data_IF_306465480341
#
_entry.id   IF_306465480341
#
_cell.length_a   1.000
_cell.length_b   1.000
_cell.length_c   1.000
_cell.angle_alpha   90.00
_cell.angle_beta   90.00
_cell.angle_gamma   90.00
#
_symmetry.space_group_name_H-M   'P 1'
#
loop_
_entity.id
_entity.type
_entity.pdbx_description
1 polymer ?
#
# COMPACT_ATOMS: atom_id res chain seq x y z
N UNK A 1 -21.06 22.05 5.99
CA UNK A 1 -19.86 21.24 6.15
C UNK A 1 -18.85 22.08 6.43
N UNK A 2 -17.97 21.41 7.28
CA UNK A 2 -16.79 22.41 8.29
C UNK A 2 -15.99 22.23 6.96
N UNK A 3 -14.37 23.17 7.45
CA UNK A 3 -13.17 22.59 6.82
C UNK A 3 -12.88 21.85 7.45
N UNK A 4 -13.01 21.51 8.13
CA UNK A 4 -12.47 20.47 9.43
C UNK A 4 -12.97 18.61 8.78
N UNK A 5 -14.34 18.42 8.50
CA UNK A 5 -14.98 18.05 8.11
C UNK A 5 -14.79 17.39 6.43
N UNK A 6 -13.78 18.27 5.61
CA UNK A 6 -13.61 18.18 4.24
C UNK A 6 -11.94 17.50 4.46
N UNK A 7 -11.18 18.15 5.31
CA UNK A 7 -9.46 18.00 5.26
C UNK A 7 -9.88 16.45 6.48
N UNK A 8 -10.88 15.93 7.03
CA UNK A 8 -10.70 14.65 7.49
C UNK A 8 -10.99 13.86 6.29
N UNK A 9 -12.01 14.25 5.06
CA UNK A 9 -12.52 13.14 4.33
C UNK A 9 -11.52 13.14 3.23
N UNK A 10 -10.55 13.92 2.73
CA UNK A 10 -9.51 13.95 2.07
C UNK A 10 -8.63 13.35 2.37
N UNK A 11 -8.39 13.32 3.79
CA UNK A 11 -7.02 12.48 4.42
C UNK A 11 -7.47 10.90 4.39
N UNK A 12 -9.09 10.77 4.70
CA UNK A 12 -9.48 8.93 4.31
C UNK A 12 -9.67 8.45 2.92
N UNK A 13 -9.97 9.45 2.16
CA UNK A 13 -9.95 9.38 0.39
C UNK A 13 -8.55 8.64 0.09
N UNK A 14 -7.04 9.59 0.77
CA UNK A 14 -6.22 9.35 0.11
C UNK A 14 -5.61 8.12 0.66
N UNK A 15 -5.70 7.97 2.09
CA UNK A 15 -5.69 6.43 2.88
C UNK A 15 -5.88 5.59 2.08
N UNK A 16 -7.61 5.90 1.94
CA UNK A 16 -7.88 4.90 0.95
C UNK A 16 -7.52 4.23 -0.75
N UNK A 17 -7.64 5.03 -1.16
CA UNK A 17 -6.37 5.14 -2.62
C UNK A 17 -4.98 4.82 -2.37
N UNK A 18 -4.24 5.01 -1.26
CA UNK A 18 -3.42 4.25 -0.88
C UNK A 18 -3.38 2.59 -0.86
N UNK A 19 -4.00 2.31 -0.12
CA UNK A 19 -4.51 0.84 0.47
C UNK A 19 -4.82 0.51 -1.02
N UNK A 20 -5.55 0.66 -1.56
CA UNK A 20 -6.52 -0.05 -3.07
C UNK A 20 -5.72 -0.28 -4.13
N UNK A 21 -4.59 1.16 -4.38
CA UNK A 21 -3.67 0.28 -5.17
C UNK A 21 -2.26 -0.11 -5.25
N UNK A 22 -2.15 0.21 -3.85
CA UNK A 22 -1.17 -1.54 -3.17
C UNK A 22 -1.86 -2.58 -3.33
N UNK A 23 -2.92 -2.67 -3.06
CA UNK A 23 -3.73 -3.98 -3.33
C UNK A 23 -3.60 -4.49 -4.56
N UNK A 24 -4.35 -3.92 -5.44
CA UNK A 24 -4.47 -4.09 -6.60
C UNK A 24 -2.79 -4.23 -7.81
N UNK A 25 -1.73 -3.74 -7.26
CA UNK A 25 -0.70 -3.61 -7.47
C UNK A 25 -0.18 -5.03 -7.33
N UNK A 26 -0.52 -5.85 -6.19
CA UNK A 26 -0.50 -7.24 -5.30
C UNK A 26 -1.18 -8.46 -6.77
N UNK A 27 -2.53 -7.74 -6.27
CA UNK A 27 -3.56 -8.99 -6.78
C UNK A 27 -3.93 -9.13 -8.16
N UNK A 28 -3.58 -8.06 -8.89
CA UNK A 28 -3.48 -8.14 -10.39
C UNK A 28 -2.51 -8.91 -11.23
N UNK A 29 -1.52 -9.32 -10.63
CA UNK A 29 -0.22 -10.40 -11.14
C UNK A 29 -0.92 -11.65 -11.28
N UNK A 30 -1.70 -12.37 -10.69
CA UNK A 30 -2.41 -13.71 -10.32
C UNK A 30 -3.97 -13.80 -11.28
N UNK A 31 -4.49 -12.45 -10.91
CA UNK A 31 -5.75 -12.00 -11.63
C UNK A 31 -5.85 -11.36 -13.07
N UNK A 32 -4.70 -11.37 -13.92
CA UNK A 32 -4.53 -10.81 -14.96
C UNK A 32 -4.77 -11.84 -15.95
N UNK A 33 -5.28 -11.05 -17.07
CA UNK A 33 -5.96 -12.48 -17.85
C UNK A 33 -4.36 -12.50 -18.77
N UNK A 34 -4.86 -14.00 -19.66
CA UNK A 34 -3.40 -14.42 -19.78
C UNK A 34 -2.76 -13.77 -21.62
N UNK A 35 -3.87 -13.05 -22.10
CA UNK A 35 -3.76 -11.72 -23.01
C UNK A 35 -2.56 -10.31 -22.74
N UNK A 36 -2.49 -10.08 -21.52
CA UNK A 36 -2.28 -9.01 -21.17
C UNK A 36 -0.48 -8.89 -21.36
N UNK A 37 0.21 -10.02 -21.44
CA UNK A 37 1.29 -10.52 -21.51
C UNK A 37 2.25 -10.42 -20.14
N UNK A 38 3.26 -10.88 -20.02
CA UNK A 38 3.87 -10.42 -18.49
C UNK A 38 4.68 -8.91 -18.46
N UNK A 39 5.41 -8.50 -19.78
CA UNK A 39 5.62 -6.79 -19.55
C UNK A 39 4.81 -5.93 -19.60
N UNK A 40 3.07 -5.90 -20.29
CA UNK A 40 2.77 -4.94 -19.75
C UNK A 40 2.15 -5.51 -18.73
N UNK A 41 1.86 -6.28 -18.16
CA UNK A 41 1.11 -6.82 -16.39
C UNK A 41 2.50 -5.98 -15.72
N UNK A 42 3.82 -6.08 -15.78
CA UNK A 42 4.63 -5.78 -14.79
C UNK A 42 4.65 -4.06 -15.42
N UNK A 43 4.48 -3.63 -15.95
CA UNK A 43 4.59 -1.76 -16.34
C UNK A 43 3.57 -1.35 -15.59
N UNK A 44 2.47 -2.08 -16.12
CA UNK A 44 0.97 -1.52 -15.03
C UNK A 44 1.00 -1.98 -13.32
N UNK A 45 1.46 -2.81 -12.67
CA UNK A 45 1.62 -3.29 -11.76
C UNK A 45 2.75 -2.29 -11.34
N UNK A 46 3.99 -1.61 -11.97
CA UNK A 46 4.87 -0.69 -11.10
C UNK A 46 3.79 0.51 -11.15
N UNK A 47 3.44 0.51 -12.18
CA UNK A 47 2.62 2.05 -12.10
C UNK A 47 1.68 2.60 -10.96
N UNK A 48 0.56 1.16 -10.54
CA UNK A 48 0.05 1.03 -9.23
C UNK A 48 0.90 1.47 -8.20
N UNK A 49 2.02 0.47 -8.57
CA UNK A 49 2.99 0.66 -7.19
C UNK A 49 3.47 2.47 -7.03
N UNK A 50 3.63 3.31 -8.10
CA UNK A 50 4.26 4.95 -7.91
C UNK A 50 2.85 5.33 -7.45
N UNK A 51 1.46 4.57 -8.03
CA UNK A 51 0.74 5.39 -7.30
C UNK A 51 0.26 5.92 -6.10
N UNK A 52 0.43 4.10 -5.87
CA UNK A 52 0.29 4.00 -4.37
C UNK A 52 1.40 4.61 -3.20
N UNK A 53 2.53 4.75 -3.94
CA UNK A 53 3.46 5.56 -3.61
C UNK A 53 3.35 7.43 -2.78
N UNK A 54 2.98 7.34 -4.02
CA UNK A 54 2.13 9.07 -3.81
C UNK A 54 1.03 9.41 -3.30
N UNK A 55 0.02 8.36 -3.08
CA UNK A 55 -1.16 8.58 -2.55
C UNK A 55 -0.58 8.65 -0.62
N UNK A 56 0.45 7.72 -0.90
CA UNK A 56 0.76 7.29 1.36
C UNK A 56 1.62 8.24 1.31
N UNK A 57 2.68 8.95 0.60
CA UNK A 57 3.61 9.93 0.89
C UNK A 57 2.53 11.56 1.19
N UNK A 58 1.70 11.46 0.30
CA UNK A 58 0.11 13.04 0.76
C UNK A 58 -0.13 12.16 2.08
N UNK A 59 -0.72 11.48 2.03
CA UNK A 59 -1.12 10.77 3.32
C UNK A 59 -0.97 11.13 4.39
N UNK A 60 0.37 10.89 4.94
CA UNK A 60 1.68 11.03 5.59
C UNK A 60 2.17 12.42 6.25
N UNK A 61 1.79 13.26 4.86
CA UNK A 61 2.20 14.88 5.14
C UNK A 61 0.48 15.49 5.68
N UNK A 62 -0.06 15.02 4.80
CA UNK A 62 -1.62 15.40 5.35
C UNK A 62 -2.02 14.89 6.93
N UNK A 63 -1.55 14.15 7.40
CA UNK A 63 -1.69 13.05 8.72
C UNK A 63 -0.94 14.26 9.70
N UNK A 64 0.92 14.28 9.44
CA UNK A 64 1.38 15.08 10.33
C UNK A 64 1.27 16.53 10.20
N UNK A 65 0.73 17.13 9.29
CA UNK A 65 0.57 18.71 9.33
C UNK A 65 -1.06 18.16 10.15
N UNK A 66 -1.79 17.44 9.88
CA UNK A 66 -3.10 17.25 11.19
C UNK A 66 -2.34 17.00 12.60
N UNK A 67 -1.56 16.54 12.67
CA UNK A 67 -1.25 16.32 13.94
C UNK A 67 -0.45 17.09 14.76
N UNK A 68 -0.11 18.65 13.98
CA UNK A 68 0.32 19.79 14.91
C UNK A 68 -0.33 20.62 15.17
N UNK A 69 0.02 21.17 16.62
CA UNK A 69 1.47 20.88 17.39
C UNK A 69 1.29 19.20 18.12
N UNK A 70 2.12 18.48 17.62
CA UNK A 70 2.50 17.45 17.88
C UNK A 70 2.83 16.84 19.22
N UNK A 71 2.11 16.71 20.46
CA UNK A 71 2.72 16.01 21.95
C UNK A 71 3.89 15.26 21.27
N UNK A 72 4.86 14.67 21.56
CA UNK A 72 6.36 13.78 21.31
C UNK A 72 5.64 12.58 22.01
N UNK A 73 4.46 12.75 22.61
CA UNK A 73 3.74 11.14 23.33
C UNK A 73 3.23 10.40 21.75
N UNK A 74 3.11 10.94 20.65
CA UNK A 74 2.17 10.33 19.67
C UNK A 74 3.03 9.52 18.77
N UNK A 75 4.30 10.04 18.78
CA UNK A 75 5.63 8.62 18.08
C UNK A 75 5.48 7.39 18.86
N UNK A 76 4.75 7.11 20.07
CA UNK A 76 4.43 6.03 20.73
C UNK A 76 3.57 5.50 20.28
N UNK A 77 2.88 5.73 19.48
CA UNK A 77 1.53 5.25 19.40
C UNK A 77 1.94 4.10 18.22
N UNK A 78 1.28 2.79 18.36
CA UNK A 78 1.02 1.60 17.71
C UNK A 78 1.08 2.02 16.29
N UNK A 79 -0.16 2.88 16.04
CA UNK A 79 -0.72 3.10 14.94
C UNK A 79 0.14 3.79 13.94
N UNK A 80 0.94 4.95 15.07
CA UNK A 80 1.58 5.91 13.74
C UNK A 80 2.88 4.51 13.50
N UNK A 81 3.30 4.02 14.21
CA UNK A 81 4.67 3.14 14.22
C UNK A 81 4.12 2.21 12.61
N UNK A 82 2.67 1.37 12.75
CA UNK A 82 2.49 0.67 11.82
C UNK A 82 2.66 1.74 10.38
N UNK A 83 1.91 2.59 10.48
CA UNK A 83 1.72 3.49 9.13
C UNK A 83 3.04 3.86 8.81
N UNK A 84 4.34 4.34 9.26
CA UNK A 84 5.15 4.75 9.11
C UNK A 84 5.99 3.63 8.46
N UNK A 85 5.93 2.14 9.16
CA UNK A 85 7.01 1.45 8.58
C UNK A 85 6.05 0.76 7.53
N UNK A 86 4.87 0.58 6.98
CA UNK A 86 4.45 0.66 6.19
C UNK A 86 4.88 1.65 4.63
N UNK A 87 4.85 2.57 5.02
CA UNK A 87 5.15 3.97 3.88
C UNK A 87 6.88 3.71 4.12
N UNK A 88 8.02 3.34 4.87
CA UNK A 88 8.87 3.28 4.49
C UNK A 88 9.32 2.02 3.68
N UNK A 89 8.75 0.98 3.66
CA UNK A 89 8.67 -0.54 3.01
C UNK A 89 8.09 0.21 1.17
N UNK A 90 7.08 0.41 1.18
CA UNK A 90 6.75 1.16 -0.10
C UNK A 90 7.44 1.67 -0.29
N UNK A 91 8.23 2.93 0.15
CA UNK A 91 9.66 3.62 -0.44
C UNK A 91 10.60 2.97 -1.08
N UNK A 92 10.78 2.05 -0.18
CA UNK A 92 11.76 1.07 -0.46
C UNK A 92 11.72 0.20 -1.66
N UNK A 93 9.86 -0.18 -1.69
CA UNK A 93 9.98 -1.02 -3.23
C UNK A 93 9.48 -0.36 -4.07
N UNK A 94 9.38 1.28 -4.21
CA UNK A 94 9.35 1.93 -5.16
C UNK A 94 10.76 2.43 -5.42
N UNK A 95 11.80 2.94 -4.57
CA UNK A 95 13.21 2.60 -4.76
C UNK A 95 13.66 1.53 -6.07
N UNK A 96 14.01 0.90 -5.20
CA UNK A 96 13.89 -0.50 -6.23
C UNK A 96 13.28 -1.08 -7.40
N UNK A 97 12.18 -0.56 -7.44
CA UNK A 97 11.63 -0.95 -8.84
C UNK A 97 12.37 0.34 -10.06
N UNK A 98 12.93 1.52 -9.43
CA UNK A 98 13.86 2.34 -10.54
C UNK A 98 14.86 1.64 -11.25
N UNK A 99 14.83 1.48 -12.36
CA UNK A 99 16.37 0.27 -13.43
C UNK A 99 17.79 1.07 -12.62
N UNK A 100 17.82 2.40 -12.19
CA UNK A 100 19.01 2.02 -11.94
C UNK A 100 19.61 1.27 -10.45
N UNK A 101 18.48 2.04 -10.07
CA UNK A 101 18.74 1.89 -8.59
C UNK A 101 18.82 -0.10 -8.02
N UNK A 102 17.49 -0.82 -9.19
CA UNK A 102 17.66 -2.53 -9.13
C UNK A 102 18.98 -2.69 -9.87
N UNK A 103 19.40 -1.78 -10.79
CA UNK A 103 20.60 -2.40 -11.34
C UNK A 103 21.97 -2.26 -10.30
N UNK A 104 22.17 -1.11 -9.71
CA UNK A 104 22.66 -1.14 -8.84
C UNK A 104 22.93 -1.84 -7.32
N UNK A 105 22.32 -2.69 -7.28
CA UNK A 105 21.86 -3.38 -5.86
C UNK A 105 22.16 -4.75 -7.01
N UNK A 106 22.50 -4.77 -7.95
CA UNK A 106 22.42 -6.43 -8.46
C UNK A 106 21.11 -7.15 -8.17
N UNK A 107 20.68 -6.16 -8.36
CA UNK A 107 18.44 -6.76 -8.24
C UNK A 107 18.23 -6.76 -9.74
N UNK A 108 18.73 -7.47 -10.44
CA UNK A 108 18.24 -7.63 -11.82
C UNK A 108 16.90 -8.61 -12.01
N UNK A 109 16.44 -8.56 -10.49
CA UNK A 109 15.65 -9.93 -9.99
C UNK A 109 14.12 -9.98 -10.05
N UNK A 110 12.90 -10.19 -10.62
CA UNK A 110 11.80 -9.65 -10.33
C UNK A 110 11.13 -9.80 -9.23
N UNK A 111 12.18 -10.51 -8.65
CA UNK A 111 11.71 -10.74 -6.85
C UNK A 111 11.95 -9.51 -6.11
N UNK A 112 12.71 -8.52 -6.33
CA UNK A 112 12.72 -7.12 -4.72
C UNK A 112 11.48 -6.49 -4.59
N UNK A 113 11.05 -6.02 -6.11
CA UNK A 113 9.80 -4.76 -5.69
C UNK A 113 8.78 -5.07 -5.20
N UNK A 114 8.30 -6.83 -5.49
CA UNK A 114 7.37 -7.45 -5.26
C UNK A 114 7.32 -7.94 -3.15
N UNK A 115 8.29 -7.88 -3.10
CA UNK A 115 8.21 -8.41 -1.32
C UNK A 115 8.37 -7.68 -0.80
N UNK A 116 8.72 -6.27 -1.17
CA UNK A 116 8.24 -5.20 -0.29
C UNK A 116 7.14 -4.67 -0.29
N UNK A 117 6.33 -4.70 -1.54
CA UNK A 117 4.91 -4.41 -1.45
C UNK A 117 3.97 -5.67 -0.78
N UNK A 118 4.74 -6.64 -0.52
CA UNK A 118 4.32 -8.51 0.32
C UNK A 118 4.23 -7.79 1.52
N UNK A 119 5.45 -6.93 2.00
CA UNK A 119 5.32 -7.12 3.46
C UNK A 119 4.73 -5.31 4.03
N UNK A 120 4.55 -4.27 2.61
CA UNK A 120 3.83 -3.12 3.44
C UNK A 120 2.18 -3.93 3.68
N UNK A 121 1.89 -4.91 2.87
CA UNK A 121 0.65 -4.38 3.00
C UNK A 121 -0.39 -5.24 3.98
N UNK A 122 0.36 -6.37 5.07
CA UNK A 122 -0.41 -6.61 6.87
C UNK A 122 0.22 -4.94 7.09
N UNK A 123 1.25 -4.67 7.24
CA UNK A 123 1.72 -3.60 7.88
C UNK A 123 0.50 -2.16 7.81
N UNK A 124 0.00 -2.29 6.24
CA UNK A 124 -1.05 -0.91 6.16
C UNK A 124 -2.29 -1.77 6.40
N UNK A 125 -2.65 -2.70 6.48
CA UNK A 125 -3.72 -3.32 7.14
C UNK A 125 -4.00 -3.28 8.70
N UNK A 126 -2.79 -3.59 9.02
CA UNK A 126 -2.74 -3.07 10.50
C UNK A 126 -2.98 -1.72 10.92
N UNK A 127 -2.71 -1.24 9.99
CA UNK A 127 -2.07 0.18 10.43
C UNK A 127 -3.95 1.24 9.97
N UNK A 128 -4.66 0.75 9.11
CA UNK A 128 -5.91 0.42 8.27
C UNK A 128 -6.87 -0.08 9.97
N UNK A 129 -6.69 -1.43 10.14
CA UNK A 129 -7.51 -2.01 11.29
C UNK A 129 -7.56 -1.22 12.73
N UNK A 130 -5.92 -0.83 13.47
CA UNK A 130 -6.07 0.31 14.22
C UNK A 130 -6.77 1.49 14.15
N UNK A 131 -7.14 2.16 13.11
CA UNK A 131 -8.05 2.94 13.01
C UNK A 131 -9.39 2.93 13.34
N UNK A 132 -10.11 3.93 13.97
CA UNK A 132 -11.46 3.96 14.30
C UNK A 132 -12.55 3.81 12.97
N UNK A 133 -11.97 3.78 12.06
CA UNK A 133 -12.89 4.48 10.41
C UNK A 133 -13.52 2.91 10.03
N UNK A 134 -14.64 2.91 9.86
CA UNK A 134 -15.57 1.83 9.52
C UNK A 134 -15.22 1.42 8.10
N UNK A 135 -14.86 2.68 7.14
CA UNK A 135 -14.70 2.56 5.73
C UNK A 135 -12.94 1.78 5.89
N UNK A 136 -12.63 1.49 6.52
CA UNK A 136 -10.88 0.97 6.82
C UNK A 136 -11.41 -0.52 7.09
N UNK A 137 -12.16 -0.79 7.76
CA UNK A 137 -12.88 -1.97 8.50
C UNK A 137 -13.07 -3.15 7.42
N UNK A 138 -13.74 -2.70 6.98
CA UNK A 138 -14.65 -3.22 5.60
C UNK A 138 -13.07 -3.54 4.07
N UNK A 139 -12.43 -2.25 3.87
CA UNK A 139 -11.44 -2.54 3.19
C UNK A 139 -10.32 -3.37 3.30
N UNK A 140 -10.24 -3.48 4.72
CA UNK A 140 -9.29 -4.94 5.63
C UNK A 140 -9.58 -5.61 5.35
N UNK A 141 -11.21 -6.14 5.57
CA UNK A 141 -11.88 -7.41 5.20
C UNK A 141 -12.22 -7.69 3.44
N UNK A 142 -12.54 -6.90 2.69
CA UNK A 142 -12.33 -7.17 1.23
C UNK A 142 -11.13 -7.46 1.06
N UNK A 143 -10.07 -7.26 1.59
CA UNK A 143 -8.47 -7.33 1.30
C UNK A 143 -8.32 -8.85 1.75
N UNK A 144 -8.40 -9.04 3.03
CA UNK A 144 -8.60 -10.32 3.85
C UNK A 144 -9.09 -11.56 2.52
N UNK A 145 -10.25 -11.47 2.70
CA UNK A 145 -10.85 -12.37 1.50
C UNK A 145 -10.81 -12.50 0.66
N UNK A 146 -9.87 -11.58 -0.40
CA UNK A 146 -9.58 -11.90 -1.51
C UNK A 146 -7.88 -12.04 -1.52
N UNK A 147 -7.53 -11.92 -0.61
CA UNK A 147 -6.03 -13.14 -0.09
C UNK A 147 -6.57 -14.65 -0.12
N UNK A 148 -7.31 -14.85 0.88
CA UNK A 148 -8.26 -16.39 0.81
C UNK A 148 -8.45 -16.84 -0.02
N UNK A 149 -9.10 -15.82 -1.07
CA UNK A 149 -9.81 -16.11 -2.49
C UNK A 149 -8.86 -17.09 -3.38
N UNK A 150 -7.64 -15.95 -3.50
CA UNK A 150 -6.49 -15.90 -4.29
C UNK A 150 -5.96 -17.42 -3.23
N UNK A 151 -5.33 -17.41 -2.51
CA UNK A 151 -4.57 -18.70 -1.99
C UNK A 151 -5.56 -19.82 -2.26
N UNK A 152 -7.16 -20.30 -2.12
CA UNK A 152 -7.79 -21.04 -2.44
C UNK A 152 -7.84 -21.50 -4.44
N UNK A 153 -7.75 -20.26 -4.92
CA UNK A 153 -7.18 -20.45 -6.54
C UNK A 153 -5.88 -21.10 -6.72
N UNK A 154 -4.72 -20.88 -6.26
CA UNK A 154 -3.50 -21.36 -5.92
C UNK A 154 -3.56 -22.47 -5.77
N UNK A 155 -3.93 -23.05 -4.82
CA UNK A 155 -4.49 -24.72 -3.93
C UNK A 155 -5.04 -25.30 -5.11
N UNK A 156 -5.81 -24.88 -5.63
CA UNK A 156 -6.13 -25.56 -6.88
C UNK A 156 -5.16 -26.26 -8.46
N UNK A 157 -4.69 -25.10 -8.62
CA UNK A 157 -4.00 -25.48 -9.61
C UNK A 157 -2.16 -26.45 -9.50
N UNK A 158 -2.20 -26.88 -8.00
CA UNK A 158 -1.67 -27.57 -7.86
C UNK A 158 -2.14 -29.34 -7.78
#
# INVERSE_FOLDING_TARGET
MGRLETEWLVLRTIGVLTFATSWAALVLGPLAPASLGPDRLARFRRTLGFVALACGTTHAGLAINALRPAPVELVTEPNLRSGVAALSLLTLAGLVSVRRVGAWLGTDSKIDALSGVWLALPLALLHAAQSSWIDTRVLVGLGVASLVALGSRLARRR
#
